data_IF_428117383939
#
_entry.id   IF_428117383939
#
_cell.length_a   1.000
_cell.length_b   1.000
_cell.length_c   1.000
_cell.angle_alpha   90.00
_cell.angle_beta   90.00
_cell.angle_gamma   90.00
#
_symmetry.space_group_name_H-M   'P 1'
#
loop_
_entity.id
_entity.type
_entity.pdbx_description
1 polymer ?
#
# COMPACT_ATOMS: atom_id res chain seq x y z
N UNK A 1 -15.94 -17.21 7.98
CA UNK A 1 -15.52 -17.48 6.91
C UNK A 1 -14.48 -16.42 6.15
N UNK A 2 -13.87 -16.98 5.78
CA UNK A 2 -12.60 -15.66 5.34
C UNK A 2 -12.89 -15.03 3.31
N UNK A 3 -13.83 -16.16 3.13
CA UNK A 3 -14.20 -15.83 1.58
C UNK A 3 -15.22 -14.92 1.62
N UNK A 4 -16.05 -14.86 2.21
CA UNK A 4 -17.12 -13.42 2.57
C UNK A 4 -16.20 -12.36 3.12
N UNK A 5 -15.49 -12.06 3.33
CA UNK A 5 -14.44 -10.76 3.75
C UNK A 5 -13.76 -11.03 2.28
N UNK A 6 -12.87 -11.64 1.78
CA UNK A 6 -12.22 -11.67 0.48
C UNK A 6 -13.60 -10.77 -0.66
N UNK A 7 -14.60 -11.34 -0.40
CA UNK A 7 -16.17 -10.93 -1.56
C UNK A 7 -16.20 -9.61 -1.24
N UNK A 8 -16.41 -9.12 0.03
CA UNK A 8 -16.38 -7.62 0.32
C UNK A 8 -15.19 -6.95 0.02
N UNK A 9 -14.23 -7.39 -0.38
CA UNK A 9 -12.69 -6.87 -0.64
C UNK A 9 -12.74 -6.53 -1.99
N UNK A 10 -13.41 -7.34 -2.93
CA UNK A 10 -13.50 -7.24 -4.33
C UNK A 10 -14.62 -6.38 -5.00
N UNK A 11 -15.97 -6.56 -4.02
CA UNK A 11 -16.66 -5.43 -4.28
C UNK A 11 -16.68 -3.91 -3.71
N UNK A 12 -15.50 -3.91 -2.83
CA UNK A 12 -15.27 -2.72 -1.94
C UNK A 12 -14.22 -2.16 -3.21
N UNK A 13 -12.80 -2.66 -3.76
CA UNK A 13 -12.50 -2.18 -4.79
C UNK A 13 -13.08 -1.72 -6.43
N UNK A 14 -13.91 -2.82 -6.55
CA UNK A 14 -15.09 -2.53 -7.97
C UNK A 14 -15.47 -0.89 -6.75
N UNK A 15 -16.02 -1.18 -6.07
CA UNK A 15 -17.16 0.08 -6.02
C UNK A 15 -15.87 1.47 -5.78
N UNK A 16 -14.55 1.18 -5.32
CA UNK A 16 -13.95 2.44 -5.06
C UNK A 16 -13.12 2.99 -6.56
N UNK A 17 -13.59 1.80 -7.39
CA UNK A 17 -12.65 2.23 -9.16
C UNK A 17 -14.02 2.76 -10.09
N UNK A 18 -14.88 2.53 -9.37
CA UNK A 18 -16.23 3.05 -9.87
C UNK A 18 -16.58 4.35 -9.56
N UNK A 19 -16.79 4.48 -8.19
CA UNK A 19 -17.25 5.97 -7.34
C UNK A 19 -15.93 6.82 -6.87
N UNK A 20 -14.35 6.40 -7.39
CA UNK A 20 -13.63 6.75 -6.78
C UNK A 20 -13.93 7.32 -5.60
N UNK A 21 -14.76 6.81 -4.40
CA UNK A 21 -14.70 7.43 -2.43
C UNK A 21 -13.63 6.75 -1.91
N UNK A 22 -12.84 7.14 -1.45
CA UNK A 22 -11.64 7.02 -0.71
C UNK A 22 -12.28 5.94 0.80
N UNK A 23 -13.27 6.09 0.83
CA UNK A 23 -13.94 5.25 2.27
C UNK A 23 -14.08 3.49 1.89
N UNK A 24 -13.80 3.32 0.45
CA UNK A 24 -13.47 2.18 -0.09
C UNK A 24 -12.22 1.49 0.23
N UNK A 25 -11.59 2.47 -0.78
CA UNK A 25 -10.07 2.15 -0.47
C UNK A 25 -9.43 2.04 1.13
N UNK A 26 -9.94 3.04 1.71
CA UNK A 26 -10.22 2.82 3.21
C UNK A 26 -10.17 1.25 4.08
N UNK A 27 -10.80 0.82 3.51
CA UNK A 27 -11.03 -0.57 3.60
C UNK A 27 -10.28 -1.67 3.48
N UNK A 28 -10.21 -1.46 2.31
CA UNK A 28 -8.49 -2.28 1.69
C UNK A 28 -7.14 -1.96 2.18
N UNK A 29 -7.22 -0.75 2.78
CA UNK A 29 -5.83 -0.26 3.55
C UNK A 29 -5.86 -0.96 4.97
N UNK A 30 -7.24 -1.09 5.58
CA UNK A 30 -7.30 -1.80 6.84
C UNK A 30 -7.44 -3.06 6.95
N UNK A 31 -8.00 -3.91 5.79
CA UNK A 31 -7.67 -5.15 5.73
C UNK A 31 -6.32 -5.61 5.56
N UNK A 32 -4.99 -5.10 5.36
CA UNK A 32 -3.63 -4.90 5.13
C UNK A 32 -3.35 -5.20 6.69
N UNK A 33 -4.18 -4.59 7.91
CA UNK A 33 -3.62 -5.21 9.31
C UNK A 33 -4.25 -6.70 9.60
N UNK A 34 -5.16 -7.20 8.65
CA UNK A 34 -5.52 -8.38 9.32
C UNK A 34 -4.74 -9.72 9.13
N UNK A 35 -4.91 -10.16 10.17
CA UNK A 35 -3.99 -11.70 10.67
C UNK A 35 -4.05 -12.26 9.66
N UNK A 36 -5.24 -12.53 8.93
CA UNK A 36 -4.82 -13.24 7.99
C UNK A 36 -4.43 -13.28 6.64
N UNK A 37 -3.27 -13.83 6.12
CA UNK A 37 -2.26 -13.49 5.43
C UNK A 37 -2.75 -13.45 3.75
N UNK A 38 -4.05 -14.38 3.65
CA UNK A 38 -4.59 -14.30 2.41
C UNK A 38 -5.55 -13.07 2.23
N UNK A 39 -5.89 -12.36 3.02
CA UNK A 39 -7.08 -11.44 2.92
C UNK A 39 -5.86 -10.03 2.87
N UNK A 40 -4.89 -10.29 3.49
CA UNK A 40 -3.70 -9.39 3.27
C UNK A 40 -3.24 -9.17 1.90
N UNK A 41 -3.02 -9.95 1.11
CA UNK A 41 -2.57 -10.59 0.08
C UNK A 41 -3.26 -10.01 -1.04
N UNK A 42 -4.70 -10.24 -0.88
CA UNK A 42 -5.56 -10.21 -1.96
C UNK A 42 -5.85 -8.03 -1.60
N UNK A 43 -5.77 -7.67 -0.31
CA UNK A 43 -5.89 -6.40 -0.59
C UNK A 43 -4.64 -5.60 -1.03
N UNK A 44 -3.48 -6.41 -0.88
CA UNK A 44 -2.52 -5.82 -1.99
C UNK A 44 -2.52 -5.33 -3.28
N UNK A 45 -3.10 -6.89 -3.74
CA UNK A 45 -2.98 -6.51 -5.35
C UNK A 45 -4.12 -5.86 -5.16
N UNK A 46 -5.56 -5.71 -4.92
CA UNK A 46 -6.05 -4.64 -4.90
C UNK A 46 -6.03 -3.10 -5.35
N UNK A 47 -5.11 -3.05 -4.08
CA UNK A 47 -4.63 -1.66 -4.15
C UNK A 47 -3.32 -1.49 -5.39
N UNK A 48 -2.49 -2.16 -5.70
CA UNK A 48 -1.78 -2.11 -6.39
C UNK A 48 -2.21 -1.78 -7.68
N UNK A 49 -3.14 -2.61 -7.87
CA UNK A 49 -4.29 -2.50 -9.03
C UNK A 49 -4.91 -1.41 -9.55
N UNK A 50 -4.83 -0.91 -8.12
CA UNK A 50 -6.22 0.57 -8.16
C UNK A 50 -5.10 1.68 -8.68
N UNK A 51 -3.93 1.48 -9.02
CA UNK A 51 -2.88 2.38 -9.91
C UNK A 51 -2.68 3.77 -8.98
N UNK A 52 -2.69 4.57 -9.64
CA UNK A 52 -2.61 6.35 -8.99
C UNK A 52 -3.62 6.67 -8.02
N UNK A 53 -4.70 5.95 -8.53
CA UNK A 53 -6.05 5.85 -7.00
C UNK A 53 -5.57 5.76 -6.08
N UNK A 54 -4.49 5.06 -5.81
CA UNK A 54 -4.04 4.31 -4.36
C UNK A 54 -3.21 4.93 -3.37
N UNK A 55 -2.50 5.63 -4.31
CA UNK A 55 -1.43 6.77 -4.34
C UNK A 55 -1.96 7.95 -2.72
N UNK A 56 -3.06 8.68 -2.55
CA UNK A 56 -3.10 9.67 -1.56
C UNK A 56 -4.17 8.30 -0.47
N UNK A 57 -4.27 7.16 -0.44
CA UNK A 57 -4.68 6.69 0.64
C UNK A 57 -3.69 5.94 1.28
N UNK A 58 -2.42 5.09 0.18
CA UNK A 58 -1.13 5.26 1.29
C UNK A 58 -0.40 5.89 1.60
N UNK A 59 -0.61 7.25 1.32
CA UNK A 59 -0.10 8.38 1.84
C UNK A 59 -0.84 8.68 2.92
N UNK A 60 -1.87 8.31 2.90
CA UNK A 60 -2.42 9.38 4.33
C UNK A 60 -2.59 7.71 5.38
N UNK A 61 -2.12 6.39 5.24
CA UNK A 61 -1.85 5.62 5.96
C UNK A 61 -0.55 5.63 6.30
N UNK A 62 0.68 5.65 5.36
CA UNK A 62 1.64 6.00 6.25
C UNK A 62 1.70 7.10 6.66
N UNK A 63 1.63 8.26 6.89
CA UNK A 63 1.30 9.53 7.96
C UNK A 63 0.95 8.77 9.04
N UNK A 64 -0.32 8.11 9.32
CA UNK A 64 -1.37 7.51 10.50
C UNK A 64 -0.15 6.50 10.85
N UNK A 65 1.01 6.20 10.37
CA UNK A 65 1.84 4.73 10.73
C UNK A 65 1.33 3.58 11.07
N UNK A 66 0.35 3.42 9.51
CA UNK A 66 -0.44 2.12 9.63
C UNK A 66 0.74 1.16 8.71
N UNK A 67 0.13 -0.05 8.75
CA UNK A 67 1.03 -0.98 8.69
C UNK A 67 2.06 -0.68 7.95
N UNK A 68 3.04 -0.04 8.68
CA UNK A 68 4.54 1.18 7.79
C UNK A 68 5.26 0.16 6.55
N UNK A 69 5.48 -0.91 7.09
CA UNK A 69 6.63 -1.82 6.17
C UNK A 69 5.46 -2.43 4.73
N UNK A 70 4.06 -2.45 5.23
CA UNK A 70 3.88 -3.05 3.41
C UNK A 70 3.00 -2.15 2.97
N UNK A 71 2.95 -0.73 3.66
CA UNK A 71 2.00 0.73 2.97
C UNK A 71 3.45 1.37 2.18
N UNK A 72 4.82 1.25 2.58
CA UNK A 72 6.00 1.52 2.33
C UNK A 72 6.41 0.48 0.91
N UNK A 73 6.21 -1.00 0.80
CA UNK A 73 6.26 -1.65 -0.12
C UNK A 73 5.31 -1.31 -1.39
N UNK A 74 3.93 -1.22 -1.34
CA UNK A 74 3.05 -1.07 -1.97
C UNK A 74 3.48 0.31 -2.60
N UNK A 75 3.67 1.68 -1.75
CA UNK A 75 4.55 2.78 -2.24
C UNK A 75 5.46 2.47 -3.36
N UNK A 76 6.24 1.79 -3.18
CA UNK A 76 7.50 1.62 -4.13
C UNK A 76 7.10 0.85 -5.22
N UNK A 77 6.33 -0.08 -5.10
CA UNK A 77 5.49 -1.03 -6.23
C UNK A 77 4.47 -0.19 -7.53
N UNK A 78 4.49 1.45 -6.70
CA UNK A 78 3.83 2.01 -7.47
C UNK A 78 4.36 3.07 -8.76
N UNK A 79 5.79 2.74 -7.99
CA UNK A 79 6.49 3.55 -9.32
C UNK A 79 6.75 4.73 -9.03
N UNK A 80 5.92 5.48 -8.19
CA UNK A 80 6.16 6.97 -8.70
C UNK A 80 6.70 7.85 -8.38
N UNK A 81 8.10 8.60 -8.77
CA UNK A 81 8.90 9.46 -8.22
C UNK A 81 8.91 10.35 -7.13
N UNK A 82 7.21 10.61 -6.72
CA UNK A 82 7.04 11.64 -5.83
C UNK A 82 7.17 11.02 -4.70
N UNK A 83 7.03 9.34 -4.30
CA UNK A 83 6.97 8.88 -3.15
C UNK A 83 8.17 8.60 -2.62
N UNK A 84 9.53 9.33 -3.53
CA UNK A 84 10.81 8.67 -2.94
C UNK A 84 11.09 9.90 -1.44
N UNK A 85 10.65 11.13 -1.89
CA UNK A 85 10.27 11.67 -0.49
C UNK A 85 10.06 11.45 0.91
N UNK A 86 8.83 11.02 0.46
CA UNK A 86 7.78 10.44 1.46
C UNK A 86 8.62 9.09 2.01
N UNK A 87 9.11 8.48 1.22
CA UNK A 87 9.67 6.96 2.25
C UNK A 87 10.98 6.96 2.70
N UNK A 88 11.44 8.09 2.13
CA UNK A 88 13.43 8.55 2.99
C UNK A 88 13.13 8.86 4.00
N UNK A 89 12.45 9.11 4.55
CA UNK A 89 12.36 9.57 6.59
C UNK A 89 12.54 8.17 7.02
N UNK A 90 11.60 7.32 6.58
CA UNK A 90 11.00 6.00 7.33
C UNK A 90 13.04 4.77 7.16
N UNK A 91 13.57 5.43 6.09
CA UNK A 91 14.72 4.62 5.91
C UNK A 91 15.50 4.28 7.33
N UNK A 92 15.43 5.41 8.13
CA UNK A 92 16.21 5.70 9.81
C UNK A 92 15.01 5.93 10.83
N UNK A 93 14.10 4.57 10.60
CA UNK A 93 13.15 4.85 11.53
C UNK A 93 13.56 3.92 12.68
N UNK A 94 12.75 4.17 13.44
CA UNK A 94 13.50 3.42 14.98
C UNK A 94 13.13 2.16 15.12
N UNK A 95 11.69 1.83 14.49
CA UNK A 95 11.70 0.35 14.15
C UNK A 95 12.47 -0.54 12.72
N UNK A 96 13.44 -1.24 13.30
CA UNK A 96 14.51 -1.51 12.34
C UNK A 96 13.49 -2.50 11.21
N UNK A 97 12.25 -2.97 11.24
CA UNK A 97 11.61 -3.53 10.25
C UNK A 97 10.75 -2.50 9.36
N UNK A 98 10.75 -1.15 9.82
CA UNK A 98 10.47 -0.17 9.19
C UNK A 98 11.35 0.29 8.09
N UNK A 99 12.25 0.43 9.02
CA UNK A 99 13.49 0.92 7.86
C UNK A 99 14.09 0.07 7.44
N UNK A 100 14.27 -0.89 7.22
CA UNK A 100 14.28 -1.91 6.23
C UNK A 100 13.32 -1.87 5.05
N UNK A 101 11.92 -2.22 5.22
CA UNK A 101 11.21 -1.90 4.60
C UNK A 101 11.40 -0.54 3.67
N UNK A 102 11.52 0.77 4.31
CA UNK A 102 12.21 1.64 3.64
C UNK A 102 12.76 1.44 2.66
N UNK A 103 13.90 1.15 3.02
CA UNK A 103 15.81 1.12 2.33
C UNK A 103 15.09 -0.16 1.07
N UNK A 104 14.75 -0.99 0.93
CA UNK A 104 14.04 -2.08 -0.31
C UNK A 104 13.36 -1.14 -0.96
N UNK A 105 12.40 -0.32 -0.35
CA UNK A 105 11.46 0.03 -1.20
C UNK A 105 11.88 1.05 -2.04
N UNK A 106 12.91 1.90 -1.42
CA UNK A 106 13.95 2.94 -2.21
C UNK A 106 15.15 2.77 -2.82
N UNK A 107 15.39 1.25 -3.12
CA UNK A 107 16.08 0.55 -4.30
C UNK A 107 14.97 0.18 -4.90
N UNK A 108 14.41 -0.61 -4.67
CA UNK A 108 12.94 -1.15 -6.11
C UNK A 108 12.51 0.38 -6.79
N UNK A 109 11.86 0.96 -6.43
CA UNK A 109 12.17 2.53 -6.98
C UNK A 109 13.20 2.90 -8.16
N UNK A 110 14.48 2.91 -7.12
CA UNK A 110 15.51 3.23 -7.73
C UNK A 110 16.06 2.32 -8.96
N UNK A 111 15.72 0.64 -9.07
CA UNK A 111 15.78 0.21 -10.26
C UNK A 111 14.90 0.26 -11.15
N UNK A 112 13.43 0.86 -10.50
CA UNK A 112 12.09 0.90 -11.83
C UNK A 112 12.66 2.39 -12.32
N UNK A 113 13.41 2.96 -11.99
CA UNK A 113 14.31 4.35 -12.62
C UNK A 113 15.54 4.32 -13.82
N UNK A 114 15.96 3.11 -13.78
CA UNK A 114 17.19 3.03 -14.60
C UNK A 114 16.55 2.06 -15.68
N UNK A 115 15.32 1.68 -15.98
CA UNK A 115 14.62 0.61 -16.61
C UNK A 115 13.81 1.64 -18.03
N UNK A 116 13.44 2.86 -17.23
CA UNK A 116 12.42 3.89 -18.09
C UNK A 116 13.41 5.55 -18.24
#
# INVERSE_FOLDING_TARGET
MWVLQAIGLFLAAAAWRLTGSRRFGEVLIRSLSTKNENLKNIAGILIVRAGKKAKPLLQDALHRRENLPMTLWLLADLGDRMVDKEIQPFSSDQDPKVAEAARQALRVLGSNRERH
#
